data_IF_259363645521
#
_entry.id   IF_259363645521
#
_cell.length_a   1.000
_cell.length_b   1.000
_cell.length_c   1.000
_cell.angle_alpha   90.00
_cell.angle_beta   90.00
_cell.angle_gamma   90.00
#
_symmetry.space_group_name_H-M   'P 1'
#
loop_
_entity.id
_entity.type
_entity.pdbx_description
1 polymer ?
#
# COMPACT_ATOMS: atom_id res chain seq x y z
N UNK A 1 18.54 -4.12 9.44
CA UNK A 1 16.88 -4.05 8.96
C UNK A 1 16.25 -3.31 9.59
N UNK A 2 15.02 -2.39 8.83
CA UNK A 2 14.21 -1.14 9.72
C UNK A 2 12.90 -1.83 10.20
N UNK A 3 12.70 -1.24 11.55
CA UNK A 3 11.69 -1.64 12.19
C UNK A 3 10.69 -0.51 12.47
N UNK A 4 9.62 -0.33 12.14
CA UNK A 4 7.97 0.09 12.63
C UNK A 4 7.26 -0.71 13.39
N UNK A 5 7.46 -0.04 14.89
CA UNK A 5 6.72 -0.65 15.73
C UNK A 5 6.67 -2.34 15.55
N UNK A 6 5.89 -2.72 15.79
CA UNK A 6 6.12 -4.63 15.80
C UNK A 6 6.70 -5.48 14.62
N UNK A 7 6.61 -4.00 13.64
CA UNK A 7 7.00 -4.79 12.30
C UNK A 7 8.53 -5.17 11.62
N UNK A 8 9.25 -5.32 11.62
CA UNK A 8 10.37 -5.98 11.10
C UNK A 8 9.95 -6.16 9.37
N UNK A 9 10.35 -4.89 9.05
CA UNK A 9 10.64 -4.73 7.15
C UNK A 9 12.42 -5.96 6.96
N UNK A 10 11.76 -6.70 5.64
CA UNK A 10 13.27 -7.70 5.08
C UNK A 10 14.21 -6.79 4.93
N UNK A 11 13.84 -5.56 4.38
CA UNK A 11 14.87 -4.87 3.35
C UNK A 11 14.43 -3.18 3.92
N UNK A 12 14.94 -2.43 3.25
CA UNK A 12 14.77 -0.40 3.34
C UNK A 12 14.59 0.02 1.75
N UNK A 13 13.77 -0.91 1.23
CA UNK A 13 13.05 -0.56 -0.01
C UNK A 13 11.74 -0.66 -0.13
N UNK A 14 11.40 0.78 -0.15
CA UNK A 14 9.92 0.84 -0.14
C UNK A 14 9.57 1.03 -1.56
N UNK A 15 7.87 0.74 -2.14
CA UNK A 15 7.28 0.73 -3.14
C UNK A 15 6.65 2.63 -2.79
N UNK A 16 7.04 3.52 -3.61
CA UNK A 16 6.06 4.68 -3.90
C UNK A 16 4.77 4.38 -3.69
N UNK A 17 3.79 5.29 -3.49
CA UNK A 17 2.77 5.67 -3.57
C UNK A 17 2.43 5.99 -4.87
N UNK A 18 1.72 5.85 -6.07
CA UNK A 18 1.53 6.55 -7.32
C UNK A 18 0.39 6.29 -8.22
N UNK A 19 -1.23 7.16 -8.40
CA UNK A 19 -2.00 7.27 -8.56
C UNK A 19 -2.01 6.89 -9.74
N UNK A 20 -3.18 5.75 -10.06
CA UNK A 20 -3.38 4.81 -11.25
C UNK A 20 -2.16 3.51 -11.73
N UNK A 21 -0.94 3.87 -10.36
CA UNK A 21 0.14 2.79 -10.71
C UNK A 21 0.21 1.74 -9.63
N UNK A 22 0.62 2.20 -8.65
CA UNK A 22 0.16 1.27 -7.78
C UNK A 22 -0.88 0.83 -7.07
N UNK A 23 -2.04 0.12 -7.83
CA UNK A 23 -2.99 -0.65 -7.58
C UNK A 23 -2.41 -2.22 -6.79
N UNK A 24 -3.71 -3.00 -6.41
CA UNK A 24 -3.56 -4.25 -5.82
C UNK A 24 -2.24 -5.22 -6.74
N UNK A 25 -2.41 -5.57 -7.94
CA UNK A 25 -1.79 -6.52 -8.52
C UNK A 25 -0.50 -5.96 -8.61
N UNK A 26 -0.18 -4.44 -8.93
CA UNK A 26 1.49 -3.88 -8.76
C UNK A 26 1.95 -3.97 -7.27
N UNK A 27 1.06 -3.59 -6.74
CA UNK A 27 1.90 -4.09 -5.42
C UNK A 27 2.77 -5.35 -5.02
N UNK A 28 1.73 -6.61 -5.68
CA UNK A 28 1.73 -7.57 -4.89
C UNK A 28 3.02 -8.31 -5.76
N UNK A 29 3.04 -7.73 -7.09
CA UNK A 29 4.46 -8.00 -7.96
C UNK A 29 5.57 -7.51 -7.15
N UNK A 30 5.22 -6.04 -6.84
CA UNK A 30 6.90 -5.40 -6.36
C UNK A 30 7.03 -6.17 -4.89
N UNK A 31 6.12 -6.67 -4.30
CA UNK A 31 6.43 -7.13 -2.59
C UNK A 31 6.72 -8.68 -2.99
N UNK A 32 6.62 -9.35 -4.40
CA UNK A 32 6.89 -10.77 -4.62
C UNK A 32 8.41 -10.47 -5.13
N UNK A 33 9.02 -9.12 -5.95
CA UNK A 33 10.11 -8.83 -6.41
C UNK A 33 11.30 -8.59 -5.19
N UNK A 34 10.19 -8.20 -3.94
CA UNK A 34 11.54 -8.19 -3.29
C UNK A 34 11.56 -6.70 -2.10
N UNK A 35 10.30 -5.90 -2.97
CA UNK A 35 10.26 -4.82 -2.21
C UNK A 35 9.75 -4.96 -0.39
N UNK A 36 10.61 -3.89 0.51
CA UNK A 36 10.01 -4.99 1.69
C UNK A 36 9.02 -3.30 2.50
N UNK A 37 8.38 -2.91 1.34
CA UNK A 37 7.03 -2.51 2.26
C UNK A 37 7.01 -1.88 0.90
N UNK A 38 5.04 -1.91 0.58
CA UNK A 38 4.16 -1.60 -0.57
C UNK A 38 2.98 -0.70 -0.33
N UNK A 39 3.16 0.70 -0.89
CA UNK A 39 2.09 1.60 -0.19
C UNK A 39 0.85 1.55 -1.38
N UNK A 40 -0.10 1.55 -0.98
CA UNK A 40 -1.43 1.56 -1.57
C UNK A 40 -1.67 3.47 -2.47
N UNK A 41 -1.97 3.60 -3.41
CA UNK A 41 -2.73 4.56 -3.84
C UNK A 41 -3.26 5.58 -2.91
N UNK A 42 -2.54 6.87 -3.13
CA UNK A 42 -3.61 7.85 -2.16
C UNK A 42 -5.19 7.91 -1.94
N UNK A 43 -5.65 8.15 -0.91
CA UNK A 43 -7.07 8.00 -0.57
C UNK A 43 -7.25 8.92 -0.54
N UNK A 44 -8.64 9.51 -0.65
CA UNK A 44 -9.23 10.92 0.09
C UNK A 44 -9.64 10.91 1.31
N UNK A 45 -9.25 11.88 2.12
CA UNK A 45 -9.16 12.46 3.74
C UNK A 45 -10.52 12.43 3.75
N UNK A 46 -11.46 12.78 2.67
CA UNK A 46 -13.22 13.32 2.53
C UNK A 46 -13.99 12.25 2.93
N UNK A 47 -14.36 12.67 3.90
CA UNK A 47 -15.24 11.31 4.77
C UNK A 47 -16.53 10.78 3.85
N UNK A 48 -16.93 11.57 2.88
CA UNK A 48 -18.00 11.68 1.77
C UNK A 48 -18.19 10.55 0.87
N UNK A 49 -15.98 10.84 0.58
CA UNK A 49 -15.61 10.13 -0.62
C UNK A 49 -15.27 8.59 -0.28
N UNK A 50 -15.53 8.10 1.17
CA UNK A 50 -15.13 6.26 1.77
C UNK A 50 -15.72 5.63 1.08
N UNK A 51 -16.53 5.48 0.37
CA UNK A 51 -17.87 4.35 -0.28
C UNK A 51 -17.69 4.28 -2.09
N UNK A 52 -17.11 6.36 -2.70
CA UNK A 52 -16.57 5.99 -4.27
C UNK A 52 -15.94 5.60 -4.70
N UNK A 53 -16.42 4.72 -5.64
CA UNK A 53 -15.47 3.54 -6.47
C UNK A 53 -14.43 3.63 -6.65
N UNK A 54 -13.58 5.07 -6.61
CA UNK A 54 -12.47 5.36 -6.20
C UNK A 54 -11.72 4.77 -5.31
N UNK A 55 -12.27 5.37 -4.18
CA UNK A 55 -11.92 5.29 -2.85
C UNK A 55 -11.44 3.79 -2.62
N UNK A 56 -12.64 3.09 -2.82
CA UNK A 56 -12.92 1.56 -3.15
C UNK A 56 -11.94 0.79 -3.56
N UNK A 57 -11.67 1.31 -4.75
CA UNK A 57 -10.47 0.38 -5.60
C UNK A 57 -9.08 0.27 -4.56
N UNK A 58 -8.69 1.87 -4.36
CA UNK A 58 -7.97 2.18 -4.11
C UNK A 58 -7.50 1.38 -2.14
N UNK A 59 -8.44 1.36 -1.67
CA UNK A 59 -8.75 1.14 -0.29
C UNK A 59 -8.42 -0.98 -0.45
N UNK A 60 -8.29 -1.30 -1.32
CA UNK A 60 -8.31 -2.83 -1.19
C UNK A 60 -7.16 -3.36 -1.01
N UNK A 61 -7.48 -4.24 0.07
CA UNK A 61 -5.95 -5.35 0.89
C UNK A 61 -6.31 -6.65 1.09
N UNK A 62 -5.31 -7.27 0.38
CA UNK A 62 -5.59 -8.96 0.62
C UNK A 62 -4.53 -9.16 1.69
N UNK A 63 -3.73 -10.54 1.28
CA UNK A 63 -2.87 -11.45 1.58
C UNK A 63 -1.09 -10.43 1.68
N UNK A 64 -1.26 -9.66 0.85
CA UNK A 64 -0.52 -8.72 0.68
C UNK A 64 0.55 -8.01 1.94
N UNK A 65 2.02 -8.11 1.72
CA UNK A 65 3.03 -7.92 3.20
C UNK A 65 2.23 -7.04 3.83
N UNK A 66 2.46 -7.67 5.36
CA UNK A 66 2.40 -6.45 6.39
C UNK A 66 3.86 -5.99 7.06
N UNK A 67 3.28 -4.92 7.21
CA UNK A 67 2.39 -4.01 7.52
C UNK A 67 1.75 -3.41 6.00
N UNK A 68 0.47 -3.07 6.28
CA UNK A 68 -0.05 -2.55 5.07
C UNK A 68 -0.18 -0.95 5.33
N UNK A 69 0.26 -0.34 4.38
CA UNK A 69 0.32 1.20 4.18
C UNK A 69 -0.76 1.57 3.35
N UNK A 70 -1.41 2.93 3.83
CA UNK A 70 -2.17 3.71 3.09
C UNK A 70 -1.40 5.27 3.12
N UNK A 71 -1.76 6.09 1.90
CA UNK A 71 -1.58 7.46 1.86
C UNK A 71 -3.21 8.27 1.67
N UNK A 72 -2.81 9.36 2.55
CA UNK A 72 -4.47 9.73 2.90
C UNK A 72 -4.24 11.26 2.77
#
# INVERSE_FOLDING_TARGET
MLQIGPYKLPNRVALAPMAGVTDLPFRRLCAELGAGLVVAEMISSNPRLRDSRKTRLRSRHDAEIAPRSVQI
#
